data_IF_776395468070
#
_entry.id   IF_776395468070
#
_cell.length_a   1.000
_cell.length_b   1.000
_cell.length_c   1.000
_cell.angle_alpha   90.00
_cell.angle_beta   90.00
_cell.angle_gamma   90.00
#
_symmetry.space_group_name_H-M   'P 1'
#
loop_
_entity.id
_entity.type
_entity.pdbx_description
1 polymer ?
#
# COMPACT_ATOMS: atom_id res chain seq x y z
N UNK A 1 3.96 3.98 -28.17
CA UNK A 1 2.90 3.80 -29.83
C UNK A 1 2.38 5.07 -29.16
N UNK A 2 2.65 6.22 -30.12
CA UNK A 2 1.53 7.21 -30.08
C UNK A 2 0.21 6.84 -30.75
N UNK A 3 -1.01 6.83 -30.39
CA UNK A 3 -1.93 6.68 -31.47
C UNK A 3 -2.11 7.75 -32.26
N UNK A 4 -2.30 7.48 -33.40
CA UNK A 4 -2.37 8.44 -34.23
C UNK A 4 -3.72 9.51 -34.28
N UNK A 5 -3.64 10.69 -34.06
CA UNK A 5 -4.98 11.28 -33.79
C UNK A 5 -5.95 10.70 -34.66
N UNK A 6 -6.93 10.79 -34.02
CA UNK A 6 -8.29 10.44 -34.90
C UNK A 6 -8.97 8.92 -34.79
N UNK A 7 -8.60 7.82 -34.01
CA UNK A 7 -9.20 6.63 -33.80
C UNK A 7 -9.82 6.58 -32.65
N UNK A 8 -10.01 7.88 -31.22
CA UNK A 8 -10.48 7.92 -30.60
C UNK A 8 -11.55 9.43 -30.62
N UNK A 9 -12.77 9.59 -30.56
CA UNK A 9 -13.65 10.96 -30.61
C UNK A 9 -13.05 11.23 -28.68
N UNK A 10 -12.14 12.24 -28.43
CA UNK A 10 -12.25 12.89 -27.49
C UNK A 10 -12.22 14.39 -26.83
N UNK A 11 -13.23 14.89 -27.78
CA UNK A 11 -13.99 16.24 -27.68
C UNK A 11 -14.51 16.49 -26.63
N UNK A 12 -15.26 15.53 -25.91
CA UNK A 12 -16.01 15.48 -24.95
C UNK A 12 -15.32 15.20 -24.03
N UNK A 13 -14.10 15.05 -23.63
CA UNK A 13 -12.98 14.77 -22.64
C UNK A 13 -12.28 16.35 -21.94
N UNK A 14 -11.49 16.36 -20.97
CA UNK A 14 -11.24 17.58 -19.99
C UNK A 14 -10.18 18.23 -20.76
N UNK A 15 -9.62 19.46 -20.93
CA UNK A 15 -8.87 19.78 -21.44
C UNK A 15 -7.53 18.88 -21.51
N UNK A 16 -6.47 18.39 -22.14
CA UNK A 16 -5.40 18.01 -21.73
C UNK A 16 -5.07 16.60 -21.56
N UNK A 17 -6.76 16.22 -21.52
CA UNK A 17 -6.52 14.78 -21.35
C UNK A 17 -5.93 13.99 -22.70
N UNK A 18 -4.82 12.66 -22.28
CA UNK A 18 -4.73 11.91 -23.84
C UNK A 18 -4.73 10.21 -22.76
N UNK A 19 -4.39 9.64 -23.80
CA UNK A 19 -4.87 7.61 -23.77
C UNK A 19 -3.39 7.28 -24.01
N UNK A 20 -2.44 6.29 -23.62
CA UNK A 20 -1.87 6.01 -23.47
C UNK A 20 -2.13 4.45 -23.36
N UNK A 21 -1.83 3.98 -24.77
CA UNK A 21 -1.49 2.30 -24.53
C UNK A 21 -0.80 1.30 -24.58
N UNK A 22 -0.23 0.44 -23.83
CA UNK A 22 0.74 -0.21 -23.66
C UNK A 22 0.22 -1.64 -24.28
N UNK A 23 1.67 -1.94 -25.42
CA UNK A 23 0.96 -3.23 -26.05
C UNK A 23 1.73 -4.18 -25.33
N UNK A 24 1.95 -5.40 -25.08
CA UNK A 24 2.69 -6.11 -24.29
C UNK A 24 2.55 -7.66 -24.81
N UNK A 25 3.36 -8.72 -24.81
CA UNK A 25 3.09 -10.31 -25.75
C UNK A 25 2.87 -11.00 -23.38
N UNK A 26 1.45 -11.55 -23.60
CA UNK A 26 1.36 -12.39 -22.59
C UNK A 26 2.43 -12.82 -22.22
N UNK A 27 3.04 -13.25 -21.01
CA UNK A 27 3.94 -14.49 -20.36
C UNK A 27 3.75 -15.54 -20.93
N UNK A 28 4.57 -16.62 -20.76
CA UNK A 28 4.17 -18.26 -21.13
C UNK A 28 3.43 -18.63 -19.78
N UNK A 29 2.23 -19.33 -20.15
CA UNK A 29 1.64 -19.69 -19.49
C UNK A 29 -0.11 -18.61 -18.98
N UNK A 30 0.17 -16.84 -19.10
CA UNK A 30 -1.06 -16.16 -19.06
C UNK A 30 -2.54 -16.76 -19.61
N UNK A 31 -3.57 -16.79 -19.23
CA UNK A 31 -4.67 -17.04 -19.77
C UNK A 31 -5.22 -15.75 -21.01
N UNK A 32 -5.23 -16.07 -21.82
CA UNK A 32 -5.49 -15.17 -22.71
C UNK A 32 -7.05 -14.49 -22.50
N UNK A 33 -7.20 -13.48 -22.93
CA UNK A 33 -8.25 -12.42 -22.35
C UNK A 33 -9.20 -12.17 -23.79
N UNK A 34 -10.29 -11.89 -23.80
CA UNK A 34 -11.15 -11.71 -25.04
C UNK A 34 -10.62 -10.25 -25.26
N UNK A 35 -10.02 -9.40 -24.42
CA UNK A 35 -9.24 -8.58 -25.24
C UNK A 35 -7.54 -8.48 -25.73
N UNK A 36 -7.53 -9.56 -26.00
CA UNK A 36 -6.08 -10.10 -26.32
C UNK A 36 -6.21 -10.07 -27.91
N UNK A 37 -5.84 -9.70 -28.78
CA UNK A 37 -5.93 -9.28 -30.27
C UNK A 37 -4.68 -9.62 -30.73
N UNK A 38 -4.76 -10.77 -31.91
CA UNK A 38 -3.47 -11.42 -32.42
C UNK A 38 -2.68 -11.60 -31.02
N UNK A 39 -2.63 -12.38 -30.11
CA UNK A 39 -1.70 -12.40 -29.01
C UNK A 39 -1.11 -11.27 -28.10
N UNK A 40 -1.79 -10.50 -28.54
CA UNK A 40 -1.21 -9.08 -27.72
C UNK A 40 -2.13 -8.50 -26.64
N UNK A 41 -1.58 -8.54 -25.67
CA UNK A 41 -2.77 -7.59 -24.52
C UNK A 41 -2.45 -6.05 -24.51
N UNK A 42 -3.40 -5.18 -24.59
CA UNK A 42 -3.48 -4.12 -24.73
C UNK A 42 -3.76 -3.52 -23.55
N UNK A 43 -3.37 -2.38 -22.95
CA UNK A 43 -3.78 -1.68 -21.53
C UNK A 43 -4.19 -0.19 -22.02
N UNK A 44 -5.20 0.09 -21.74
CA UNK A 44 -5.07 1.91 -22.05
C UNK A 44 -5.07 2.19 -20.44
N UNK A 45 -4.50 3.41 -20.72
CA UNK A 45 -4.44 4.23 -19.30
C UNK A 45 -4.74 6.10 -20.03
N UNK A 46 -5.98 6.81 -19.40
CA UNK A 46 -6.32 8.13 -19.40
C UNK A 46 -5.53 8.83 -18.74
N UNK A 47 -4.53 10.17 -18.80
CA UNK A 47 -4.21 10.49 -17.87
C UNK A 47 -4.04 11.97 -18.45
N UNK A 48 -4.07 13.14 -17.52
CA UNK A 48 -4.11 14.72 -18.23
C UNK A 48 -2.23 14.93 -17.45
N UNK A 49 -1.41 13.78 -17.14
CA UNK A 49 -0.03 14.49 -16.95
C UNK A 49 0.54 14.50 -17.63
N UNK A 50 1.11 15.79 -17.48
CA UNK A 50 1.90 16.36 -18.64
C UNK A 50 2.84 16.53 -18.82
N UNK A 51 3.75 15.85 -17.34
CA UNK A 51 5.29 15.76 -17.20
C UNK A 51 5.49 13.68 -17.15
N UNK A 52 6.61 13.17 -17.54
CA UNK A 52 6.96 12.50 -16.89
C UNK A 52 7.36 11.24 -18.81
N UNK A 53 8.30 10.63 -18.02
CA UNK A 53 8.40 9.12 -19.37
C UNK A 53 6.97 8.39 -19.48
N UNK A 54 6.38 7.97 -20.82
CA UNK A 54 5.07 6.96 -21.20
C UNK A 54 5.60 6.15 -20.70
N UNK A 55 6.86 5.58 -19.98
CA UNK A 55 7.27 4.09 -19.53
C UNK A 55 6.98 4.32 -17.77
N UNK A 56 7.27 5.80 -17.10
CA UNK A 56 6.88 6.19 -16.08
C UNK A 56 5.88 6.11 -15.29
N UNK A 57 4.45 6.94 -16.43
CA UNK A 57 3.56 6.89 -16.45
C UNK A 57 2.46 5.49 -16.39
N UNK A 58 2.69 4.54 -16.88
CA UNK A 58 2.32 3.25 -17.18
C UNK A 58 3.25 2.23 -15.77
N UNK A 59 4.39 2.77 -15.09
CA UNK A 59 4.67 1.59 -13.99
C UNK A 59 3.42 2.65 -12.48
N UNK A 60 3.85 3.85 -12.73
CA UNK A 60 2.75 4.64 -11.68
C UNK A 60 1.40 4.43 -11.21
N UNK A 61 0.65 4.00 -13.16
CA UNK A 61 -0.49 3.56 -13.25
C UNK A 61 -1.12 2.15 -12.33
N UNK A 62 0.26 1.08 -13.01
CA UNK A 62 -0.18 -0.32 -12.57
C UNK A 62 -0.03 -0.34 -11.03
N UNK A 63 0.96 0.25 -10.55
CA UNK A 63 1.39 0.66 -9.38
C UNK A 63 -0.10 1.05 -8.48
N UNK A 64 -0.87 1.69 -9.07
CA UNK A 64 -2.14 1.69 -7.96
C UNK A 64 -2.59 0.68 -7.54
N UNK A 65 -2.44 -0.68 -7.54
CA UNK A 65 -2.82 -2.15 -7.56
C UNK A 65 -2.31 -2.09 -6.08
N UNK A 66 -1.48 -1.15 -5.40
CA UNK A 66 -0.95 -0.86 -4.12
C UNK A 66 -2.33 -0.20 -3.40
N UNK A 67 -3.14 0.58 -4.01
CA UNK A 67 -4.06 0.99 -3.39
C UNK A 67 -5.17 -0.15 -2.52
N UNK A 68 -4.92 -0.72 -4.38
CA UNK A 68 -5.78 -1.95 -4.30
C UNK A 68 -6.16 -3.23 -2.89
N UNK A 69 -4.37 -3.08 -2.92
CA UNK A 69 -4.01 -4.04 -1.50
C UNK A 69 -4.06 -3.73 -0.35
N UNK A 70 -3.73 -2.06 -0.03
CA UNK A 70 -4.12 -1.38 1.14
C UNK A 70 -5.30 -1.28 1.49
N UNK A 71 -6.31 -1.11 0.55
CA UNK A 71 -8.03 -0.79 0.92
C UNK A 71 -8.18 -2.64 1.43
N UNK A 72 -7.52 -3.74 0.55
CA UNK A 72 -7.77 -4.81 1.33
C UNK A 72 -7.62 -5.39 2.52
N UNK A 73 -6.00 -4.70 2.81
CA UNK A 73 -5.55 -4.97 4.20
C UNK A 73 -6.21 -3.82 5.34
N UNK A 74 -7.14 -2.98 5.08
CA UNK A 74 -7.88 -2.35 5.80
C UNK A 74 -9.01 -2.96 6.31
N UNK A 75 -9.41 -3.96 5.32
CA UNK A 75 -10.57 -5.05 6.15
C UNK A 75 -10.36 -5.70 7.44
N UNK A 76 -9.20 -6.50 7.22
CA UNK A 76 -8.56 -6.68 8.52
C UNK A 76 -7.78 -6.25 9.54
N UNK A 77 -7.92 -4.91 9.44
CA UNK A 77 -7.71 -3.77 10.47
C UNK A 77 -8.94 -3.22 11.05
N UNK A 78 -10.10 -3.71 10.61
CA UNK A 78 -11.37 -3.18 11.18
C UNK A 78 -12.74 -2.28 10.19
N UNK A 79 -12.04 -2.46 9.19
CA UNK A 79 -12.88 -1.72 8.01
C UNK A 79 -14.16 -2.81 7.72
N UNK A 80 -14.02 -4.07 7.79
CA UNK A 80 -14.96 -5.00 7.38
C UNK A 80 -16.40 -4.86 8.02
N UNK A 81 -16.42 -4.39 9.24
CA UNK A 81 -17.55 -3.89 9.90
C UNK A 81 -17.17 -2.80 10.60
N UNK A 82 -18.47 -2.38 10.81
CA UNK A 82 -18.95 -0.91 11.54
C UNK A 82 -19.85 -1.13 12.92
N UNK A 83 -19.05 -1.21 13.92
CA UNK A 83 -19.51 -1.85 14.78
C UNK A 83 -20.41 -1.11 15.73
N UNK A 84 -20.94 -0.07 15.68
CA UNK A 84 -21.84 1.03 16.06
C UNK A 84 -23.22 1.04 15.73
N UNK A 85 -24.27 1.72 16.39
CA UNK A 85 -25.27 1.73 15.52
C UNK A 85 -25.43 3.67 15.01
N UNK A 86 -24.63 3.89 15.74
CA UNK A 86 -24.37 5.74 15.59
C UNK A 86 -23.32 5.72 14.34
N UNK A 87 -23.87 6.74 13.42
CA UNK A 87 -23.23 7.28 12.45
C UNK A 87 -21.85 8.00 12.55
N UNK A 88 -21.67 8.89 13.25
CA UNK A 88 -20.81 9.53 14.11
C UNK A 88 -19.95 8.88 14.54
N UNK A 89 -20.70 7.85 15.54
CA UNK A 89 -19.06 6.60 16.18
C UNK A 89 -18.60 6.08 14.74
N UNK A 90 -19.44 5.24 13.99
CA UNK A 90 -18.85 4.80 12.74
C UNK A 90 -18.05 5.67 11.98
N UNK A 91 -18.16 6.98 11.91
CA UNK A 91 -17.09 8.07 11.42
C UNK A 91 -16.11 8.27 11.92
N UNK A 92 -15.81 8.15 13.16
CA UNK A 92 -15.01 8.01 13.77
C UNK A 92 -14.02 6.39 14.05
N UNK A 93 -14.90 5.69 14.05
CA UNK A 93 -14.11 4.37 14.08
C UNK A 93 -13.98 4.05 12.41
N UNK A 94 -13.75 4.70 11.56
CA UNK A 94 -13.30 4.72 9.83
C UNK A 94 -11.69 5.41 10.01
N UNK A 95 -11.85 6.76 11.03
CA UNK A 95 -10.98 7.67 11.17
C UNK A 95 -10.09 6.43 12.21
N UNK A 96 -10.16 6.03 13.07
CA UNK A 96 -9.28 5.00 13.89
C UNK A 96 -8.63 3.76 12.77
N UNK A 97 -9.42 3.51 11.80
CA UNK A 97 -9.08 2.27 11.33
C UNK A 97 -7.85 3.31 10.25
N UNK A 98 -8.12 4.30 9.69
CA UNK A 98 -7.17 4.61 8.46
C UNK A 98 -6.13 4.92 9.53
N UNK A 99 -6.06 5.93 10.45
CA UNK A 99 -4.89 5.92 11.71
C UNK A 99 -4.01 4.61 11.68
N UNK A 100 -4.89 3.65 12.28
CA UNK A 100 -3.98 2.04 11.89
C UNK A 100 -3.16 1.76 10.59
N UNK A 101 -3.97 1.79 10.13
CA UNK A 101 -3.61 1.41 8.51
C UNK A 101 -1.91 2.48 8.53
N UNK A 102 -2.23 3.27 8.69
CA UNK A 102 -0.91 4.88 8.24
C UNK A 102 0.09 4.32 9.35
N UNK A 103 -0.31 4.20 9.95
CA UNK A 103 0.86 3.80 11.38
C UNK A 103 1.38 2.10 11.24
N UNK A 104 0.64 1.32 10.83
CA UNK A 104 1.42 0.09 9.92
C UNK A 104 1.96 0.43 8.74
N UNK A 105 1.56 1.09 8.08
CA UNK A 105 2.57 1.45 6.45
C UNK A 105 3.65 1.88 6.73
N UNK A 106 3.79 3.06 7.30
CA UNK A 106 4.90 3.90 7.96
C UNK A 106 5.77 2.79 8.76
N UNK A 107 5.01 2.03 9.95
CA UNK A 107 6.56 0.95 10.53
C UNK A 107 6.85 -0.12 9.84
N UNK A 108 5.97 -0.35 8.72
CA UNK A 108 6.32 -1.21 7.22
C UNK A 108 7.33 -0.82 6.37
N UNK A 109 7.86 0.40 6.35
CA UNK A 109 8.72 0.91 4.87
C UNK A 109 9.65 1.61 5.80
N UNK A 110 9.55 1.94 7.14
CA UNK A 110 10.72 2.66 7.98
C UNK A 110 11.31 1.55 9.09
N UNK A 111 10.82 0.52 9.41
CA UNK A 111 11.05 -0.08 10.21
C UNK A 111 11.96 -1.86 10.23
N UNK A 112 11.23 -1.86 9.06
CA UNK A 112 11.16 -3.42 8.05
C UNK A 112 12.04 -3.14 6.66
N UNK A 113 12.60 -2.15 6.50
CA UNK A 113 12.64 -1.47 4.91
C UNK A 113 14.15 -2.94 4.33
N UNK A 114 15.04 -3.61 4.69
CA UNK A 114 15.88 -4.56 4.90
C UNK A 114 14.86 -6.26 5.72
N UNK A 115 13.48 -6.10 5.60
CA UNK A 115 13.21 -7.51 6.06
C UNK A 115 12.02 -8.18 4.70
N UNK A 116 11.66 -9.50 5.20
CA UNK A 116 10.72 -9.61 4.58
C UNK A 116 8.99 -9.10 4.99
N UNK A 117 9.66 -9.02 6.33
CA UNK A 117 7.97 -8.25 7.45
C UNK A 117 7.79 -6.83 6.63
N UNK A 118 8.86 -5.92 5.32
CA UNK A 118 7.80 -5.31 5.12
C UNK A 118 6.53 -4.75 4.19
N UNK A 119 6.67 -6.36 3.55
CA UNK A 119 5.01 -7.01 2.65
C UNK A 119 4.51 -8.04 3.92
N UNK A 120 4.76 -7.98 5.20
CA UNK A 120 3.32 -9.03 5.36
C UNK A 120 1.86 -8.33 5.71
N UNK A 121 1.03 -8.53 5.41
CA UNK A 121 -0.50 -8.74 5.55
C UNK A 121 -0.34 -8.38 7.42
N UNK A 122 -1.62 -8.10 7.48
CA UNK A 122 -1.55 -7.21 8.59
C UNK A 122 -2.11 -8.60 9.96
N UNK A 123 -2.74 -9.54 9.26
CA UNK A 123 -2.61 -10.88 10.39
C UNK A 123 -1.34 -11.31 10.28
N UNK A 124 -0.43 -11.33 9.66
CA UNK A 124 0.90 -12.45 10.04
C UNK A 124 1.81 -10.80 10.84
N UNK A 125 1.55 -9.29 10.66
CA UNK A 125 2.10 -8.73 11.57
C UNK A 125 1.42 -8.60 12.99
N UNK A 126 0.52 -9.03 13.01
CA UNK A 126 -0.59 -9.10 14.56
C UNK A 126 -0.31 -10.49 15.26
N UNK A 127 0.19 -11.82 14.52
CA UNK A 127 -0.06 -12.98 15.06
C UNK A 127 2.08 -12.97 15.56
N UNK A 128 2.87 -12.09 14.95
CA UNK A 128 3.96 -12.25 15.25
C UNK A 128 4.89 -10.75 15.50
N UNK A 129 4.34 -9.92 15.25
CA UNK A 129 4.63 -8.86 16.43
C UNK A 129 3.80 -8.21 17.23
N UNK A 130 2.55 -7.71 16.96
CA UNK A 130 2.09 -7.03 18.02
C UNK A 130 1.22 -7.74 18.93
N UNK A 131 1.19 -9.19 18.63
CA UNK A 131 1.09 -10.13 20.17
C UNK A 131 2.86 -10.21 21.00
N UNK A 132 3.55 -10.02 20.64
CA UNK A 132 4.81 -9.89 21.54
C UNK A 132 4.44 -9.29 22.62
N UNK A 133 4.42 -9.91 23.86
CA UNK A 133 4.25 -9.43 25.32
C UNK A 133 5.62 -8.37 25.66
N UNK A 134 5.20 -7.47 26.23
CA UNK A 134 6.14 -6.35 26.61
C UNK A 134 5.50 -5.34 27.76
N UNK A 135 6.17 -4.84 27.86
CA UNK A 135 5.98 -3.69 29.49
C UNK A 135 6.96 -2.17 28.92
N UNK A 136 6.11 -1.11 28.70
CA UNK A 136 6.61 -0.05 28.67
C UNK A 136 6.99 0.67 30.15
N UNK A 137 8.20 0.80 30.32
CA UNK A 137 8.62 1.46 31.54
C UNK A 137 8.65 3.26 31.27
N UNK A 138 8.74 3.92 32.04
CA UNK A 138 9.00 5.31 32.22
C UNK A 138 9.82 5.81 33.39
N UNK A 139 11.53 6.15 33.16
CA UNK A 139 12.48 6.09 33.84
C UNK A 139 12.86 7.70 33.65
N UNK A 140 13.09 8.76 34.56
CA UNK A 140 14.26 9.99 34.65
C UNK A 140 14.19 10.32 33.06
N UNK A 141 12.35 10.81 32.41
CA UNK A 141 12.02 11.40 31.17
C UNK A 141 12.67 10.46 30.22
N UNK A 142 12.82 9.09 30.05
CA UNK A 142 13.51 7.97 29.43
C UNK A 142 12.08 7.39 29.51
N UNK A 143 11.65 6.30 28.02
CA UNK A 143 10.95 5.61 28.14
C UNK A 143 11.14 4.41 27.21
N UNK A 144 11.13 3.18 28.07
CA UNK A 144 11.88 2.02 27.57
C UNK A 144 10.94 0.73 27.15
N UNK A 145 10.61 0.52 25.67
CA UNK A 145 10.25 -0.85 25.73
C UNK A 145 10.88 -2.35 26.20
N UNK A 146 10.47 -2.65 27.19
CA UNK A 146 10.33 -3.65 27.33
C UNK A 146 9.82 -5.22 26.67
N UNK A 147 10.66 -6.22 25.87
CA UNK A 147 9.57 -7.25 24.88
C UNK A 147 10.36 -8.82 25.71
N UNK A 148 9.43 -9.93 25.30
CA UNK A 148 9.42 -10.76 25.89
C UNK A 148 10.90 -11.51 25.23
N UNK A 149 11.83 -11.73 25.57
CA UNK A 149 13.11 -12.07 24.62
C UNK A 149 13.43 -13.54 24.45
N UNK A 150 11.84 -14.19 24.64
CA UNK A 150 12.27 -15.71 23.31
C UNK A 150 11.52 -15.51 22.40
N UNK A 151 10.20 -14.40 22.33
CA UNK A 151 9.68 -14.49 21.22
C UNK A 151 10.10 -14.39 19.72
N UNK A 152 9.67 -14.96 19.25
CA UNK A 152 9.92 -15.36 17.59
C UNK A 152 10.82 -14.57 16.77
N UNK A 153 9.90 -13.43 16.71
CA UNK A 153 10.53 -12.06 15.95
C UNK A 153 10.90 -11.02 16.81
N UNK A 154 11.22 -11.39 17.96
CA UNK A 154 11.57 -10.18 18.95
C UNK A 154 12.73 -8.79 18.35
N UNK A 155 13.92 -9.52 17.69
CA UNK A 155 15.23 -8.98 17.61
C UNK A 155 14.83 -8.18 15.59
N UNK A 156 13.89 -8.73 15.35
CA UNK A 156 13.13 -7.86 14.23
C UNK A 156 12.42 -6.53 14.60
N UNK A 157 11.32 -6.29 15.44
CA UNK A 157 11.18 -5.79 16.33
C UNK A 157 11.75 -4.75 17.00
N UNK A 158 12.93 -5.30 17.61
CA UNK A 158 14.21 -4.08 18.10
C UNK A 158 14.61 -3.60 17.31
N UNK A 159 15.07 -4.19 16.10
CA UNK A 159 16.06 -2.99 14.95
C UNK A 159 14.89 -2.23 14.42
N UNK A 160 13.43 -2.62 14.35
CA UNK A 160 12.56 -1.78 13.90
C UNK A 160 12.33 -0.19 15.04
N UNK A 161 11.95 -0.82 15.85
CA UNK A 161 11.85 0.16 16.85
C UNK A 161 13.04 1.07 17.22
N UNK A 162 14.40 0.81 17.40
CA UNK A 162 15.70 1.63 16.86
C UNK A 162 15.59 2.40 15.80
N UNK A 163 15.40 1.69 14.53
CA UNK A 163 15.41 2.43 13.21
C UNK A 163 14.33 3.95 13.28
N UNK A 164 12.94 3.69 14.19
CA UNK A 164 11.85 4.66 14.24
C UNK A 164 12.33 5.63 14.93
N UNK A 165 13.22 4.91 16.18
CA UNK A 165 13.67 5.92 17.31
C UNK A 165 15.40 7.15 16.63
N UNK A 166 15.86 6.37 15.90
CA UNK A 166 16.61 7.31 14.93
C UNK A 166 16.13 8.16 14.47
N UNK A 167 15.17 8.43 13.65
CA UNK A 167 13.98 9.81 13.25
C UNK A 167 14.12 10.48 13.94
N UNK A 168 13.93 10.40 15.56
CA UNK A 168 12.92 11.40 16.22
C UNK A 168 13.72 12.70 16.36
N UNK A 169 13.60 14.00 16.60
CA UNK A 169 14.54 15.05 16.31
C UNK A 169 15.20 15.19 17.69
N UNK A 170 16.25 15.59 17.52
CA UNK A 170 16.91 16.07 19.14
C UNK A 170 16.43 16.70 20.09
#
# INVERSE_FOLDING_TARGET
>A
MRFPAGMLDLSSWPAGMRIIVRKEIPHVGAQLRITDIDGHRYTAIATNQEHGQLADLDVSHRLRARCEDRIRNAKDTGFANLPFKSFTANELWCHVVMMATELMAWTQMIGFKDSKARRWEPKKLRARLFEIGGKLAKHARQTTLHLASKAPEVQLLLKAVKRIAALSPP
#
